data_IF_605932194483
#
_entry.id   IF_605932194483
#
_cell.length_a   1.000
_cell.length_b   1.000
_cell.length_c   1.000
_cell.angle_alpha   90.00
_cell.angle_beta   90.00
_cell.angle_gamma   90.00
#
_symmetry.space_group_name_H-M   'P 1'
#
loop_
_entity.id
_entity.type
_entity.pdbx_description
1 polymer ?
#
# COMPACT_ATOMS: atom_id res chain seq x y z
N UNK A 1 0.43 6.23 -8.25
CA UNK A 1 1.24 7.99 -7.75
C UNK A 1 0.75 7.47 -6.22
N UNK A 2 1.99 8.39 -5.23
CA UNK A 2 1.69 8.37 -4.15
C UNK A 2 2.20 9.45 -3.75
N UNK A 3 1.67 10.11 -2.44
CA UNK A 3 1.19 11.08 -1.75
C UNK A 3 1.95 11.05 -0.20
N UNK A 4 2.97 11.59 0.35
CA UNK A 4 2.98 11.78 1.64
C UNK A 4 3.37 12.99 2.48
N UNK A 5 2.53 13.47 3.52
CA UNK A 5 3.62 14.39 4.62
C UNK A 5 3.52 13.64 5.87
N UNK A 6 4.77 14.37 6.12
CA UNK A 6 5.17 14.09 7.81
C UNK A 6 5.82 15.28 8.27
N UNK A 7 5.58 14.71 9.41
CA UNK A 7 5.46 15.98 10.53
C UNK A 7 5.72 15.46 11.78
N UNK A 8 7.10 15.93 12.32
CA UNK A 8 7.28 15.68 14.02
C UNK A 8 7.77 16.77 14.63
N UNK A 9 7.18 16.65 16.15
CA UNK A 9 8.10 17.61 16.90
C UNK A 9 8.63 16.70 17.96
N UNK A 10 9.68 17.04 18.34
CA UNK A 10 10.49 16.40 19.69
C UNK A 10 10.71 17.44 20.56
N UNK A 11 10.75 16.81 21.61
CA UNK A 11 11.26 17.33 22.89
C UNK A 11 12.27 16.80 23.91
N UNK A 12 13.37 17.40 24.28
CA UNK A 12 14.47 16.74 24.57
C UNK A 12 14.48 17.45 26.27
N UNK A 13 14.75 17.11 27.35
CA UNK A 13 14.89 17.43 28.20
C UNK A 13 16.30 16.84 29.47
N UNK A 14 17.12 17.65 29.60
CA UNK A 14 18.77 16.95 30.61
C UNK A 14 18.01 17.28 32.01
N UNK A 15 17.78 15.98 32.61
CA UNK A 15 17.68 15.62 34.12
C UNK A 15 18.70 15.92 35.08
N UNK A 16 18.87 16.56 36.10
CA UNK A 16 19.70 16.85 36.99
C UNK A 16 20.97 15.65 37.49
N UNK A 17 20.38 14.27 37.43
CA UNK A 17 21.06 13.27 37.44
C UNK A 17 21.73 12.85 36.12
N UNK A 18 21.62 13.83 35.18
CA UNK A 18 22.15 13.02 33.96
C UNK A 18 21.93 12.12 33.05
N UNK A 19 20.58 11.74 33.51
CA UNK A 19 19.34 11.25 32.16
C UNK A 19 18.78 12.08 31.61
N UNK A 20 18.15 11.91 30.47
CA UNK A 20 17.39 12.44 29.01
C UNK A 20 16.06 12.07 29.08
N UNK A 21 15.20 13.15 29.34
CA UNK A 21 13.61 12.63 28.97
C UNK A 21 13.24 13.31 27.52
N UNK A 22 13.01 12.49 26.42
CA UNK A 22 12.48 12.45 25.19
C UNK A 22 11.54 11.96 24.90
N UNK A 23 10.64 13.09 24.49
CA UNK A 23 9.19 12.78 24.07
C UNK A 23 9.00 12.86 22.45
N UNK A 24 8.51 12.22 21.70
CA UNK A 24 8.15 12.46 20.31
C UNK A 24 6.19 12.60 19.56
N UNK A 25 6.09 13.77 19.04
CA UNK A 25 4.83 13.22 18.72
C UNK A 25 4.92 13.68 17.10
N UNK A 26 4.58 12.78 16.29
CA UNK A 26 4.64 12.33 14.82
C UNK A 26 2.94 12.58 14.36
N UNK A 27 2.64 12.94 13.03
CA UNK A 27 1.42 12.98 12.33
C UNK A 27 2.42 12.81 10.97
N UNK A 28 1.35 11.15 10.14
CA UNK A 28 1.78 10.93 8.56
C UNK A 28 0.47 10.89 8.39
N UNK A 29 0.50 11.76 6.76
CA UNK A 29 -0.42 11.40 6.06
C UNK A 29 -0.13 10.80 4.23
N UNK A 30 -0.63 9.73 4.36
CA UNK A 30 -0.35 9.19 2.84
C UNK A 30 -1.82 8.85 2.12
N UNK A 31 -1.42 9.44 1.02
CA UNK A 31 -2.72 9.13 -0.32
C UNK A 31 -2.01 8.09 -1.47
N UNK A 32 -2.26 7.21 -1.83
CA UNK A 32 -2.03 6.68 -2.37
C UNK A 32 -3.03 5.81 -3.30
N UNK A 33 -2.60 5.53 -4.91
CA UNK A 33 -3.65 5.36 -6.07
C UNK A 33 -2.85 4.90 -6.55
N UNK A 34 -3.51 3.37 -7.36
CA UNK A 34 -2.61 2.40 -8.13
C UNK A 34 -3.84 1.71 -9.12
N UNK A 35 -3.04 1.93 -10.11
CA UNK A 35 -4.14 1.11 -10.80
C UNK A 35 -3.18 0.00 -11.30
N UNK A 36 -3.76 -1.75 -11.65
CA UNK A 36 -2.85 -2.92 -11.95
C UNK A 36 -4.05 -3.72 -13.44
N UNK A 37 -3.13 -3.86 -13.93
CA UNK A 37 -3.39 -4.67 -14.87
C UNK A 37 -4.83 -6.54 -14.52
N UNK A 38 -5.81 -5.76 -14.44
CA UNK A 38 -6.73 -7.39 -13.86
C UNK A 38 -6.75 -8.51 -15.05
N UNK A 39 -6.42 -8.32 -16.08
CA UNK A 39 -6.95 -9.53 -16.84
C UNK A 39 -6.66 -11.26 -16.51
N UNK A 40 -5.46 -10.97 -15.54
CA UNK A 40 -5.32 -11.92 -14.79
C UNK A 40 -6.87 -13.26 -13.90
N UNK A 41 -6.87 -14.07 -14.50
CA UNK A 41 -7.93 -15.18 -13.30
C UNK A 41 -9.24 -14.74 -12.84
N UNK A 42 -8.96 -13.41 -12.13
CA UNK A 42 -10.03 -12.63 -11.26
C UNK A 42 -11.00 -11.59 -12.26
N UNK A 43 -10.24 -11.30 -12.81
CA UNK A 43 -11.85 -10.55 -13.92
C UNK A 43 -11.48 -11.12 -15.25
N UNK A 44 -11.70 -13.01 -15.31
CA UNK A 44 -12.33 -13.18 -16.31
C UNK A 44 -13.93 -12.84 -16.92
N UNK A 45 -14.39 -12.35 -15.82
CA UNK A 45 -15.85 -11.97 -16.08
C UNK A 45 -16.70 -11.06 -17.22
N UNK A 46 -15.33 -10.07 -17.61
CA UNK A 46 -15.35 -9.29 -18.53
C UNK A 46 -15.65 -10.30 -20.56
N UNK A 47 -14.43 -11.02 -20.30
CA UNK A 47 -14.82 -11.79 -21.58
C UNK A 47 -16.14 -12.61 -21.51
N UNK A 48 -17.23 -12.26 -20.97
CA UNK A 48 -18.30 -12.67 -21.16
C UNK A 48 -19.26 -11.97 -22.39
N UNK A 49 -18.62 -10.16 -22.23
CA UNK A 49 -19.30 -9.42 -22.47
C UNK A 49 -19.19 -9.95 -24.52
N UNK A 50 -20.25 -8.97 -24.79
CA UNK A 50 -20.73 -9.52 -26.40
C UNK A 50 -19.71 -9.10 -27.37
N UNK A 51 -19.65 -7.55 -27.14
CA UNK A 51 -18.64 -6.89 -27.74
C UNK A 51 -17.45 -7.05 -27.79
N UNK A 52 -16.89 -7.56 -26.55
CA UNK A 52 -15.31 -7.94 -25.94
C UNK A 52 -15.09 -9.56 -26.92
N UNK A 53 -16.22 -10.41 -26.66
CA UNK A 53 -16.02 -11.67 -27.00
C UNK A 53 -15.59 -11.66 -28.94
N UNK A 54 -16.46 -10.71 -29.01
CA UNK A 54 -16.24 -10.27 -30.72
C UNK A 54 -15.00 -10.06 -31.05
N UNK A 55 -14.24 -8.72 -30.35
CA UNK A 55 -13.12 -8.13 -30.63
C UNK A 55 -11.93 -9.26 -30.63
N UNK A 56 -12.02 -10.13 -29.01
CA UNK A 56 -10.88 -11.03 -29.04
C UNK A 56 -11.46 -12.30 -29.69
N UNK A 57 -12.66 -12.88 -30.47
CA UNK A 57 -12.00 -13.67 -31.36
C UNK A 57 -11.17 -13.08 -32.68
N UNK A 58 -11.46 -11.74 -33.07
CA UNK A 58 -11.03 -11.55 -33.97
C UNK A 58 -9.36 -11.38 -33.84
N UNK A 59 -8.63 -10.91 -32.86
CA UNK A 59 -7.72 -10.56 -32.51
C UNK A 59 -6.84 -11.89 -32.10
N UNK A 60 -7.30 -13.02 -31.30
CA UNK A 60 -6.89 -14.01 -31.16
C UNK A 60 -6.48 -15.30 -32.69
N UNK A 61 -7.40 -14.91 -33.26
CA UNK A 61 -6.90 -15.74 -34.68
C UNK A 61 -5.64 -14.80 -35.48
N UNK A 62 -5.66 -13.75 -35.33
CA UNK A 62 -4.33 -12.76 -35.66
C UNK A 62 -3.50 -13.75 -35.56
N UNK A 63 -3.34 -13.26 -33.85
CA UNK A 63 -2.53 -13.83 -33.14
C UNK A 63 -1.92 -15.18 -32.99
N UNK A 64 -2.48 -16.10 -33.09
CA UNK A 64 -2.82 -18.03 -32.97
C UNK A 64 -2.11 -17.86 -34.61
N UNK A 65 -2.52 -16.92 -35.80
CA UNK A 65 -1.88 -17.46 -37.26
C UNK A 65 -0.42 -16.77 -36.85
N UNK A 66 0.00 -15.91 -36.31
CA UNK A 66 1.27 -15.36 -36.24
C UNK A 66 2.27 -16.36 -35.37
N UNK A 67 2.31 -17.30 -34.61
CA UNK A 67 2.90 -17.86 -34.10
C UNK A 67 3.74 -19.25 -34.56
N UNK A 68 4.49 -19.64 -34.23
CA UNK A 68 5.11 -20.88 -34.69
C UNK A 68 3.85 -21.99 -34.02
N UNK A 69 4.46 -23.29 -34.84
CA UNK A 69 3.20 -24.27 -34.97
C UNK A 69 3.84 -25.03 -33.22
N UNK A 70 2.14 -25.03 -32.78
CA UNK A 70 2.74 -25.65 -31.41
C UNK A 70 2.67 -24.89 -29.88
N UNK A 71 2.49 -23.53 -30.29
CA UNK A 71 2.02 -22.63 -29.21
C UNK A 71 0.42 -22.65 -29.36
N UNK A 72 0.13 -22.48 -27.84
CA UNK A 72 -1.37 -22.38 -28.02
C UNK A 72 -1.67 -21.57 -26.63
N UNK A 73 -2.20 -20.57 -26.60
CA UNK A 73 -2.67 -19.27 -25.43
C UNK A 73 -4.26 -20.50 -24.45
N UNK A 74 -4.09 -20.16 -23.51
CA UNK A 74 -4.81 -21.03 -22.55
C UNK A 74 -6.34 -20.18 -22.70
N UNK A 75 -6.05 -18.40 -22.56
CA UNK A 75 -7.40 -17.99 -22.48
C UNK A 75 -6.72 -16.34 -23.61
N UNK A 76 -7.18 -16.25 -24.31
CA UNK A 76 -6.69 -14.74 -24.91
C UNK A 76 -7.01 -13.59 -24.22
N UNK A 77 -5.53 -13.19 -23.79
CA UNK A 77 -5.51 -11.48 -23.20
C UNK A 77 -6.05 -10.72 -24.08
N UNK A 78 -7.28 -9.76 -23.40
CA UNK A 78 -8.14 -9.15 -23.72
C UNK A 78 -7.07 -7.74 -23.83
N UNK A 79 -6.59 -6.92 -24.76
CA UNK A 79 -5.86 -5.60 -24.32
C UNK A 79 -6.92 -4.72 -25.12
N UNK A 80 -7.01 -3.61 -24.03
CA UNK A 80 -7.81 -2.64 -24.67
C UNK A 80 -7.30 -1.77 -26.05
N UNK A 81 -8.08 -1.32 -27.29
CA UNK A 81 -7.59 -0.13 -28.13
C UNK A 81 -7.67 0.99 -28.29
N UNK A 82 -6.47 1.68 -28.76
CA UNK A 82 -6.63 2.87 -29.15
C UNK A 82 -5.58 3.70 -28.17
N UNK A 83 -5.93 5.06 -28.12
CA UNK A 83 -5.15 6.28 -26.85
C UNK A 83 -5.36 5.97 -25.99
N UNK A 84 -6.74 6.40 -25.86
CA UNK A 84 -7.53 6.16 -24.70
C UNK A 84 -8.03 4.91 -22.98
N UNK A 85 -6.71 4.07 -24.04
CA UNK A 85 -7.01 2.74 -22.88
C UNK A 85 -6.33 3.31 -21.71
N UNK A 86 -6.82 2.61 -20.37
CA UNK A 86 -5.94 2.90 -19.12
C UNK A 86 -4.94 3.33 -18.81
N UNK A 87 -4.16 1.21 -19.38
CA UNK A 87 -2.96 1.16 -19.55
C UNK A 87 -2.20 1.63 -20.69
N UNK A 88 -2.28 2.11 -22.02
CA UNK A 88 -1.51 2.61 -22.77
C UNK A 88 -2.08 1.77 -24.15
N UNK A 89 -1.55 2.54 -25.30
CA UNK A 89 -1.71 1.70 -26.77
C UNK A 89 -0.91 0.24 -26.76
N UNK A 90 -2.10 -0.78 -26.27
CA UNK A 90 -2.06 -2.38 -26.58
C UNK A 90 -2.26 -2.22 -27.75
N UNK A 91 -2.16 -4.09 -28.39
CA UNK A 91 -2.54 -4.72 -29.58
C UNK A 91 -4.09 -4.63 -29.74
N UNK A 92 -4.85 -4.35 -30.57
CA UNK A 92 -6.03 -3.75 -30.86
C UNK A 92 -7.31 -5.40 -30.38
N UNK A 93 -7.27 -5.22 -29.21
CA UNK A 93 -8.44 -5.72 -28.36
C UNK A 93 -8.94 -4.68 -27.97
N UNK A 94 -9.88 -4.80 -27.41
CA UNK A 94 -11.37 -4.02 -26.62
C UNK A 94 -11.72 -4.95 -25.22
N UNK A 95 -11.57 -4.30 -23.91
CA UNK A 95 -11.88 -5.14 -22.92
C UNK A 95 -10.96 -5.81 -21.89
N UNK A 96 -9.69 -4.83 -21.63
CA UNK A 96 -8.90 -5.71 -20.49
C UNK A 96 -9.88 -5.12 -19.33
N UNK A 97 -9.47 -6.01 -18.48
CA UNK A 97 -9.89 -5.59 -17.04
C UNK A 97 -8.46 -4.70 -16.17
N UNK A 98 -9.16 -3.98 -15.44
CA UNK A 98 -8.11 -3.46 -14.82
C UNK A 98 -8.75 -3.33 -13.37
N UNK A 99 -7.59 -2.72 -12.15
CA UNK A 99 -8.13 -3.11 -10.52
C UNK A 99 -7.59 -1.59 -9.99
N UNK A 100 -8.85 -0.49 -9.85
CA UNK A 100 -7.92 0.66 -9.37
C UNK A 100 -8.14 -0.28 -7.64
N UNK A 101 -7.21 0.60 -6.87
CA UNK A 101 -6.57 0.92 -5.56
C UNK A 101 -6.50 2.13 -4.76
N UNK A 102 -7.41 2.71 -4.14
CA UNK A 102 -7.37 3.99 -3.29
C UNK A 102 -6.94 3.77 -1.77
N UNK A 103 -5.98 5.02 -1.08
CA UNK A 103 -6.01 4.06 -0.18
C UNK A 103 -5.67 5.65 0.72
N UNK A 104 -6.36 6.15 1.60
CA UNK A 104 -5.61 7.22 2.32
C UNK A 104 -5.73 7.00 4.04
N UNK A 105 -4.31 7.19 4.40
CA UNK A 105 -4.30 6.95 5.86
C UNK A 105 -3.44 7.79 6.46
N UNK A 106 -3.98 8.23 7.57
CA UNK A 106 -3.62 9.12 8.38
C UNK A 106 -3.07 8.73 10.05
N UNK A 107 -1.43 8.58 10.16
CA UNK A 107 -1.14 8.15 11.42
C UNK A 107 -0.67 9.34 12.67
N UNK A 108 -1.27 8.82 13.57
CA UNK A 108 -0.88 9.71 15.21
C UNK A 108 -0.35 8.46 15.89
N UNK A 109 0.95 9.75 16.00
CA UNK A 109 1.63 8.80 17.25
C UNK A 109 2.65 9.39 18.34
N UNK A 110 2.92 8.86 19.53
CA UNK A 110 3.38 9.37 20.47
C UNK A 110 4.55 8.43 21.01
N UNK A 111 5.85 8.78 21.07
CA UNK A 111 6.80 8.66 21.89
C UNK A 111 7.62 8.81 22.99
N UNK A 112 7.63 8.20 24.18
CA UNK A 112 8.11 8.97 25.25
C UNK A 112 8.96 7.44 25.67
N UNK A 113 10.63 8.48 26.34
CA UNK A 113 11.22 7.84 26.70
C UNK A 113 12.46 8.61 27.77
N UNK A 114 12.86 7.80 28.67
CA UNK A 114 13.74 7.70 29.64
C UNK A 114 15.36 7.10 29.58
N UNK A 115 15.99 7.99 29.37
CA UNK A 115 17.83 7.29 29.49
C UNK A 115 18.49 7.48 30.16
N UNK A 116 19.43 6.74 30.85
CA UNK A 116 19.88 7.02 31.84
C UNK A 116 21.57 7.99 31.10
N UNK A 117 21.74 7.96 32.23
CA UNK A 117 23.42 9.14 31.98
C UNK A 117 24.19 7.98 31.78
N UNK A 118 24.81 8.35 29.96
CA UNK A 118 25.11 7.47 29.17
C UNK A 118 26.67 6.97 29.40
N UNK A 119 27.22 8.15 30.16
CA UNK A 119 28.48 8.43 30.85
C UNK A 119 29.03 7.49 31.81
N UNK A 120 28.21 6.65 32.36
CA UNK A 120 28.26 5.63 33.30
C UNK A 120 28.31 4.26 32.69
N UNK A 121 29.36 3.24 33.22
CA UNK A 121 29.42 1.88 32.94
C UNK A 121 27.86 1.22 33.00
N UNK A 122 26.69 1.42 33.40
CA UNK A 122 25.67 0.86 33.58
C UNK A 122 24.58 1.61 33.14
N UNK A 123 24.23 1.61 32.24
CA UNK A 123 23.47 2.23 31.22
C UNK A 123 22.03 2.11 30.56
N UNK A 124 20.55 2.46 30.94
CA UNK A 124 19.52 1.92 30.88
C UNK A 124 18.35 2.69 29.91
N UNK A 125 17.35 2.18 29.04
CA UNK A 125 16.75 3.15 28.44
C UNK A 125 15.29 2.36 28.73
N UNK A 126 13.75 2.99 28.81
CA UNK A 126 12.95 2.34 29.19
C UNK A 126 12.21 3.44 28.58
N UNK A 127 11.11 3.29 27.48
CA UNK A 127 9.81 3.85 27.01
C UNK A 127 9.07 3.61 26.96
N UNK A 128 7.92 4.39 26.35
CA UNK A 128 6.63 3.82 25.85
C UNK A 128 6.05 4.24 24.44
N UNK A 129 5.04 3.89 23.79
CA UNK A 129 5.07 3.90 22.10
C UNK A 129 3.33 3.88 22.37
N UNK A 130 2.75 4.55 21.76
CA UNK A 130 1.17 4.48 21.12
C UNK A 130 1.00 5.27 19.84
N UNK A 131 0.44 4.69 18.86
CA UNK A 131 0.09 5.34 17.67
C UNK A 131 -1.25 4.55 17.43
N UNK A 132 -2.55 5.78 16.94
CA UNK A 132 -3.29 5.31 16.06
C UNK A 132 -3.32 5.82 14.37
N UNK A 133 -3.62 4.57 14.16
CA UNK A 133 -3.75 4.40 12.41
C UNK A 133 -4.79 4.61 11.81
N UNK A 134 -5.42 5.65 11.35
CA UNK A 134 -6.57 5.17 10.21
C UNK A 134 -6.87 5.09 8.85
N UNK A 135 -7.44 4.13 8.35
CA UNK A 135 -6.90 4.02 6.66
C UNK A 135 -8.39 3.66 6.28
N UNK A 136 -8.62 4.36 5.27
CA UNK A 136 -9.38 4.23 4.58
C UNK A 136 -8.89 3.37 3.32
N UNK A 137 -9.78 2.55 2.72
CA UNK A 137 -9.46 1.54 1.51
C UNK A 137 -10.46 0.74 0.57
N UNK A 138 -10.20 1.47 -0.79
CA UNK A 138 -11.67 1.48 -1.82
C UNK A 138 -10.88 0.53 -2.66
N UNK A 139 -11.20 -0.56 -3.43
CA UNK A 139 -10.90 -1.44 -4.19
C UNK A 139 -12.02 -1.69 -5.67
N UNK A 140 -11.84 -1.50 -6.12
CA UNK A 140 -12.60 -1.66 -7.88
C UNK A 140 -12.32 -2.17 -9.08
N UNK A 141 -12.94 -2.65 -9.61
CA UNK A 141 -12.37 -3.43 -10.72
C UNK A 141 -13.38 -3.06 -11.76
N UNK A 142 -12.74 -3.06 -13.11
CA UNK A 142 -13.77 -2.41 -14.43
C UNK A 142 -12.90 -3.19 -15.67
N UNK A 143 -13.68 -3.14 -16.76
CA UNK A 143 -13.41 -3.21 -17.94
C UNK A 143 -12.67 -2.23 -18.56
N UNK A 144 -11.74 -2.11 -18.94
CA UNK A 144 -11.69 -0.88 -20.20
C UNK A 144 -11.66 -0.83 -21.65
N UNK A 145 -13.09 -0.12 -21.92
CA UNK A 145 -13.83 -0.30 -22.73
C UNK A 145 -12.99 1.03 -24.03
N UNK A 146 -11.84 1.49 -23.84
CA UNK A 146 -11.63 2.14 -24.73
C UNK A 146 -11.79 4.05 -24.67
N UNK A 147 -12.77 3.99 -23.74
CA UNK A 147 -13.35 5.42 -23.77
C UNK A 147 -12.73 6.29 -22.76
N UNK A 148 -11.86 6.42 -22.12
CA UNK A 148 -10.94 7.07 -21.58
C UNK A 148 -11.03 6.70 -19.78
N UNK A 149 -10.14 7.27 -19.67
CA UNK A 149 -9.89 6.79 -17.82
C UNK A 149 -10.68 7.98 -17.03
N UNK A 150 -11.65 7.66 -15.75
CA UNK A 150 -11.65 8.34 -14.85
C UNK A 150 -11.22 8.00 -13.65
N UNK A 151 -9.85 9.14 -12.55
CA UNK A 151 -9.24 8.71 -11.50
C UNK A 151 -10.25 9.02 -10.39
N UNK A 152 -10.68 7.99 -10.34
CA UNK A 152 -12.01 7.58 -9.32
C UNK A 152 -11.89 6.44 -8.62
N UNK A 153 -12.39 5.76 -7.52
CA UNK A 153 -12.49 3.76 -7.98
C UNK A 153 -13.66 3.47 -8.02
N UNK A 154 -15.10 4.28 -7.85
CA UNK A 154 -15.91 3.92 -8.58
C UNK A 154 -16.33 5.09 -9.86
N UNK A 155 -17.07 4.21 -10.63
CA UNK A 155 -17.43 5.25 -12.21
C UNK A 155 -18.23 4.10 -12.45
N UNK A 156 -19.82 4.82 -12.59
CA UNK A 156 -21.39 4.29 -12.56
C UNK A 156 -21.30 3.47 -13.82
N UNK A 157 -22.93 3.12 -14.41
CA UNK A 157 -22.60 2.37 -15.49
C UNK A 157 -22.55 3.05 -16.88
N UNK A 158 -23.06 4.37 -16.48
CA UNK A 158 -23.13 5.75 -17.52
C UNK A 158 -21.72 6.17 -17.72
N UNK A 159 -21.06 6.01 -17.07
CA UNK A 159 -19.52 6.74 -17.19
C UNK A 159 -18.44 6.01 -18.51
N UNK A 160 -17.16 6.36 -18.48
CA UNK A 160 -16.66 6.11 -19.38
C UNK A 160 -15.97 4.81 -19.26
N UNK A 161 -15.45 4.35 -18.65
CA UNK A 161 -14.80 3.14 -18.15
C UNK A 161 -15.65 2.24 -16.63
N UNK A 162 -16.75 1.77 -16.79
CA UNK A 162 -17.90 1.49 -15.37
C UNK A 162 -16.83 0.88 -14.54
N UNK A 163 -16.86 0.60 -13.27
CA UNK A 163 -16.47 -0.22 -11.93
C UNK A 163 -17.49 -0.82 -11.68
N UNK A 164 -17.25 -1.75 -10.93
CA UNK A 164 -17.88 -2.53 -9.98
C UNK A 164 -17.02 -2.04 -8.21
N UNK A 165 -17.68 -1.82 -7.65
CA UNK A 165 -17.18 -1.67 -5.90
C UNK A 165 -16.75 -2.87 -5.52
N UNK A 166 -15.51 -3.19 -5.44
CA UNK A 166 -15.75 -4.83 -4.84
C UNK A 166 -15.36 -4.50 -3.29
N UNK A 167 -14.64 -3.05 -2.59
CA UNK A 167 -14.45 -3.00 -0.96
C UNK A 167 -13.98 -1.90 -0.95
N UNK A 168 -14.79 -1.14 -0.24
CA UNK A 168 -14.84 0.07 0.73
C UNK A 168 -15.15 0.42 2.03
N UNK A 169 -14.02 0.37 3.21
CA UNK A 169 -13.51 0.27 4.64
C UNK A 169 -12.64 1.16 4.96
N UNK A 170 -13.03 0.87 6.12
CA UNK A 170 -12.25 2.16 7.26
C UNK A 170 -11.72 1.10 8.08
N UNK A 171 -10.22 1.09 8.41
CA UNK A 171 -9.71 0.48 9.62
C UNK A 171 -9.18 1.80 10.57
N UNK A 172 -8.91 1.43 11.85
CA UNK A 172 -8.82 2.00 12.87
C UNK A 172 -7.84 0.89 13.51
N UNK A 173 -7.15 1.43 14.08
CA UNK A 173 -5.28 0.22 14.24
C UNK A 173 -4.65 0.89 15.24
N UNK A 174 -5.08 0.68 16.88
CA UNK A 174 -4.45 0.80 17.98
C UNK A 174 -3.10 0.19 18.10
N UNK A 175 -2.11 0.99 18.04
CA UNK A 175 -0.26 0.13 18.95
C UNK A 175 -0.43 0.82 20.37
N UNK A 176 0.12 -0.10 21.37
CA UNK A 176 0.74 0.45 21.91
C UNK A 176 2.28 -0.36 22.59
N UNK A 177 2.90 -0.02 22.70
CA UNK A 177 4.49 -0.65 23.16
C UNK A 177 5.11 0.20 24.07
N UNK A 178 5.43 -1.18 24.93
CA UNK A 178 6.30 -0.64 26.06
C UNK A 178 7.52 -1.48 25.55
N UNK A 179 8.95 -1.01 25.79
CA UNK A 179 10.34 -1.18 25.57
C UNK A 179 11.00 -0.29 26.81
N UNK A 180 12.17 -1.49 26.93
CA UNK A 180 13.66 -1.20 27.61
C UNK A 180 14.84 -1.87 27.26
N UNK A 181 16.25 -1.16 27.48
CA UNK A 181 17.44 -1.86 27.38
C UNK A 181 17.93 -1.84 28.38
N UNK A 182 18.79 -2.68 28.80
CA UNK A 182 19.75 -2.31 29.83
C UNK A 182 20.98 -2.70 29.38
N UNK A 183 22.31 -2.21 29.62
CA UNK A 183 23.83 -2.26 29.02
C UNK A 183 24.56 -2.08 30.14
N UNK A 184 25.71 -3.14 30.46
CA UNK A 184 26.62 -3.08 31.27
C UNK A 184 27.81 -3.19 30.48
N UNK A 185 29.38 -2.15 31.12
CA UNK A 185 30.45 -2.60 30.36
C UNK A 185 30.94 -3.58 31.75
N UNK A 186 31.26 -4.54 30.83
CA UNK A 186 32.18 -5.44 31.18
C UNK A 186 33.74 -5.55 31.33
N UNK A 187 34.10 -4.59 30.60
CA UNK A 187 35.37 -3.78 30.54
C UNK A 187 35.20 -3.18 29.78
N UNK A 188 36.93 -2.48 29.84
CA UNK A 188 36.66 -1.03 28.44
C UNK A 188 36.76 -1.49 27.08
N UNK A 189 36.81 -2.33 26.74
CA UNK A 189 36.40 -2.78 25.35
C UNK A 189 35.13 -4.19 25.48
N UNK A 190 34.39 -4.21 25.77
CA UNK A 190 33.31 -5.60 26.15
C UNK A 190 32.08 -4.70 26.81
N UNK A 191 30.71 -4.51 25.90
CA UNK A 191 29.72 -4.23 26.64
C UNK A 191 28.89 -5.74 26.78
N UNK A 192 27.94 -5.66 27.60
CA UNK A 192 26.50 -6.68 27.14
C UNK A 192 25.46 -6.17 27.40
N UNK A 193 24.67 -5.94 26.72
CA UNK A 193 23.23 -5.82 26.49
C UNK A 193 21.76 -6.55 26.19
N UNK A 194 21.09 -5.90 27.26
CA UNK A 194 19.78 -6.94 27.12
C UNK A 194 18.56 -5.89 26.31
N UNK A 195 17.81 -6.69 25.69
CA UNK A 195 16.58 -5.09 24.84
C UNK A 195 15.59 -5.99 24.93
N UNK A 196 14.24 -5.73 25.70
CA UNK A 196 13.33 -6.27 25.66
C UNK A 196 11.94 -4.99 24.71
N UNK A 197 10.94 -5.50 23.55
CA UNK A 197 10.11 -4.90 24.14
C UNK A 197 8.36 -5.55 23.81
N UNK A 198 7.50 -5.47 24.21
CA UNK A 198 6.37 -5.73 23.95
C UNK A 198 5.21 -4.88 23.22
N UNK A 199 4.60 -5.15 22.49
CA UNK A 199 3.41 -4.74 21.52
C UNK A 199 2.10 -5.24 21.39
N UNK A 200 0.81 -4.17 21.62
CA UNK A 200 -0.26 -5.22 21.71
C UNK A 200 -1.01 -4.29 20.32
N UNK A 201 -1.55 -5.08 19.39
CA UNK A 201 -2.44 -3.87 18.56
C UNK A 201 -3.43 -4.62 18.70
N UNK A 202 -4.41 -3.71 18.25
CA UNK A 202 -6.29 -4.06 18.19
C UNK A 202 -6.43 -3.45 16.99
#
# INVERSE_FOLDING_TARGET
EQETFDMSLKYTEDLANGSEFSAILAYNHLEEFLISDGTSGAFGGYFGVPSCAASNTAANLALINSLPPGFSFAAPGTAPSGANSVLGPYLPHTCDGYQFQSRDQDDISIEVKLTSDQNQSTRWLVGGYYAEIERDVEVSYGADLGKGFELKPYVPATGKNPTDLAFDDTFTTDVFSIFGQYSIDLSDVTELSIEARYDNEK
#
